data_IF_413984677367
#
_entry.id   IF_413984677367
#
_cell.length_a   1.000
_cell.length_b   1.000
_cell.length_c   1.000
_cell.angle_alpha   90.00
_cell.angle_beta   90.00
_cell.angle_gamma   90.00
#
_symmetry.space_group_name_H-M   'P 1'
#
loop_
_entity.id
_entity.type
_entity.pdbx_description
1 polymer ?
#
# COMPACT_ATOMS: atom_id res chain seq x y z
N UNK A 1 -11.15 -42.36 36.95
CA UNK A 1 -12.58 -43.33 37.04
C UNK A 1 -13.29 -42.41 36.15
N UNK A 2 -13.37 -43.33 35.06
CA UNK A 2 -14.43 -43.93 34.50
C UNK A 2 -15.29 -43.04 33.63
N UNK A 3 -15.95 -43.26 32.71
CA UNK A 3 -15.51 -44.35 31.49
C UNK A 3 -16.32 -44.02 30.04
N UNK A 4 -15.46 -44.50 29.12
CA UNK A 4 -16.07 -44.80 27.98
C UNK A 4 -17.52 -45.34 27.28
N UNK A 5 -18.11 -44.17 26.37
CA UNK A 5 -19.00 -45.46 25.31
C UNK A 5 -18.62 -45.05 23.71
N UNK A 6 -18.94 -46.24 23.33
CA UNK A 6 -19.17 -46.48 22.03
C UNK A 6 -20.32 -47.11 22.16
N UNK A 7 -21.31 -45.96 20.56
CA UNK A 7 -21.78 -46.91 19.63
C UNK A 7 -21.75 -46.95 18.15
N UNK A 8 -21.29 -48.03 18.09
CA UNK A 8 -21.24 -48.79 16.82
C UNK A 8 -22.32 -48.12 15.55
N UNK A 9 -22.52 -47.84 14.42
CA UNK A 9 -22.49 -48.30 12.89
C UNK A 9 -24.01 -48.14 12.48
N UNK A 10 -23.86 -46.88 11.34
CA UNK A 10 -24.74 -46.98 10.55
C UNK A 10 -24.47 -47.11 9.35
N UNK A 11 -24.28 -48.57 8.28
CA UNK A 11 -23.69 -48.42 7.13
C UNK A 11 -25.08 -48.18 6.01
N UNK A 12 -24.37 -46.62 5.65
CA UNK A 12 -25.66 -46.54 4.26
C UNK A 12 -24.75 -46.56 3.09
N UNK A 13 -24.83 -47.02 1.90
CA UNK A 13 -24.38 -47.07 0.62
C UNK A 13 -25.51 -46.21 -0.03
N UNK A 14 -24.55 -44.88 -0.24
CA UNK A 14 -25.09 -44.45 -1.75
C UNK A 14 -24.45 -43.21 -2.69
N UNK A 15 -24.47 -43.87 -3.62
CA UNK A 15 -23.95 -43.75 -4.98
C UNK A 15 -23.20 -42.71 -4.98
N UNK A 16 -21.99 -42.90 -5.52
CA UNK A 16 -20.47 -42.02 -6.23
C UNK A 16 -21.42 -40.62 -6.24
N UNK A 17 -21.04 -39.50 -6.11
CA UNK A 17 -21.17 -38.27 -6.83
C UNK A 17 -19.81 -37.72 -5.69
N UNK A 18 -18.45 -37.76 -6.55
CA UNK A 18 -17.50 -37.36 -5.82
C UNK A 18 -18.04 -35.66 -6.76
N UNK A 19 -18.05 -34.95 -5.77
CA UNK A 19 -18.14 -33.51 -5.95
C UNK A 19 -16.93 -33.12 -6.57
N UNK A 20 -16.97 -32.16 -7.97
CA UNK A 20 -16.02 -31.82 -8.88
C UNK A 20 -14.59 -30.70 -7.78
N UNK A 21 -13.86 -31.40 -7.60
CA UNK A 21 -12.76 -30.71 -6.57
C UNK A 21 -12.65 -29.68 -7.21
N UNK A 22 -12.60 -28.32 -6.15
CA UNK A 22 -12.81 -26.86 -6.60
C UNK A 22 -11.08 -26.73 -6.91
N UNK A 23 -10.72 -26.14 -7.88
CA UNK A 23 -9.13 -25.82 -8.57
C UNK A 23 -9.22 -25.10 -7.02
N UNK A 24 -7.61 -25.40 -6.12
CA UNK A 24 -7.04 -24.77 -5.92
C UNK A 24 -6.95 -23.30 -6.15
N UNK A 25 -7.31 -21.80 -5.79
CA UNK A 25 -6.85 -21.07 -5.83
C UNK A 25 -5.36 -20.35 -5.56
N UNK A 26 -4.70 -20.49 -6.02
CA UNK A 26 -2.95 -20.33 -5.65
C UNK A 26 -3.31 -19.04 -5.06
N UNK A 27 -2.57 -19.18 -3.86
CA UNK A 27 -2.37 -17.85 -2.69
C UNK A 27 -1.45 -17.18 -3.20
N UNK A 28 -0.38 -17.41 -4.41
CA UNK A 28 0.35 -16.68 -5.08
C UNK A 28 -0.11 -16.10 -6.52
N UNK A 29 -0.02 -14.99 -6.96
CA UNK A 29 -0.44 -14.20 -8.41
C UNK A 29 0.56 -15.17 -8.95
N UNK A 30 0.04 -15.54 -10.43
CA UNK A 30 1.18 -15.80 -11.26
C UNK A 30 1.90 -14.74 -11.57
N UNK A 31 3.29 -14.89 -11.84
CA UNK A 31 4.65 -13.37 -11.90
C UNK A 31 3.67 -13.74 -13.60
N UNK A 32 3.31 -11.67 -13.87
CA UNK A 32 3.06 -11.06 -14.89
C UNK A 32 4.09 -11.27 -15.58
N UNK A 33 4.95 -11.73 -16.75
CA UNK A 33 5.50 -11.47 -17.67
C UNK A 33 5.47 -9.75 -17.87
N UNK A 34 6.50 -8.68 -17.44
CA UNK A 34 6.60 -7.35 -17.46
C UNK A 34 7.01 -7.80 -19.31
N UNK A 35 6.35 -6.57 -20.18
CA UNK A 35 6.23 -6.33 -21.12
C UNK A 35 7.68 -5.02 -20.66
N UNK A 36 8.69 -4.90 -21.71
CA UNK A 36 9.77 -4.11 -21.14
C UNK A 36 9.20 -2.77 -21.01
N UNK A 37 8.27 -2.10 -21.03
CA UNK A 37 7.69 -0.43 -21.13
C UNK A 37 6.74 0.06 -19.21
N UNK A 38 7.02 -0.88 -18.56
CA UNK A 38 5.85 -1.14 -17.35
C UNK A 38 6.97 -0.58 -16.11
N UNK A 39 6.58 0.63 -15.50
CA UNK A 39 7.45 1.10 -14.47
C UNK A 39 7.24 0.19 -13.02
N UNK A 40 8.34 0.28 -12.87
CA UNK A 40 8.60 -0.90 -11.12
C UNK A 40 7.61 -0.15 -10.59
N UNK A 41 6.97 -0.75 -9.67
CA UNK A 41 6.04 -0.32 -8.53
C UNK A 41 6.71 -0.98 -7.21
N UNK A 42 7.29 -0.10 -6.30
CA UNK A 42 7.54 -0.49 -5.13
C UNK A 42 6.79 -0.19 -3.95
N UNK A 43 6.09 -1.00 -2.75
CA UNK A 43 5.72 -0.47 -1.85
C UNK A 43 6.12 -0.77 -0.12
N UNK A 44 6.07 0.68 0.24
CA UNK A 44 7.07 0.34 1.72
C UNK A 44 6.18 0.80 2.69
N UNK A 45 6.16 -0.54 3.20
CA UNK A 45 5.21 -0.33 5.05
C UNK A 45 6.13 -0.26 6.22
N UNK A 46 5.15 -0.02 7.52
CA UNK A 46 5.79 0.09 8.25
C UNK A 46 5.15 1.08 9.65
N UNK A 47 5.50 0.79 10.83
CA UNK A 47 4.96 1.59 11.15
C UNK A 47 5.18 3.42 11.77
N UNK A 48 5.11 4.11 12.27
CA UNK A 48 5.29 5.67 12.61
C UNK A 48 7.26 5.63 13.09
N UNK A 49 7.91 6.64 12.45
CA UNK A 49 8.92 6.54 13.25
C UNK A 49 9.94 5.58 12.50
N UNK A 50 9.70 4.74 11.85
CA UNK A 50 10.01 3.43 11.02
C UNK A 50 11.25 3.29 10.18
N UNK A 51 11.45 4.64 9.58
CA UNK A 51 12.40 4.96 8.34
C UNK A 51 12.12 5.09 7.28
N UNK A 52 10.64 4.38 7.16
CA UNK A 52 9.94 4.37 5.55
C UNK A 52 10.67 5.27 4.54
N UNK A 53 10.52 6.63 5.14
CA UNK A 53 10.61 7.86 3.77
C UNK A 53 11.93 7.74 3.91
N UNK A 54 12.96 7.74 4.63
CA UNK A 54 14.44 7.65 4.52
C UNK A 54 14.34 6.47 3.28
N UNK A 55 14.37 5.01 3.70
CA UNK A 55 14.34 4.34 2.66
C UNK A 55 13.68 4.02 1.06
N UNK A 56 12.69 4.96 1.26
CA UNK A 56 11.99 5.09 0.27
C UNK A 56 12.91 5.78 -1.38
N UNK A 57 13.28 7.39 -0.37
CA UNK A 57 14.30 7.95 -0.93
C UNK A 57 15.47 7.62 -1.31
N UNK A 58 16.16 6.60 -0.49
CA UNK A 58 17.70 5.64 -1.14
C UNK A 58 17.07 4.74 -2.47
N UNK A 59 15.85 4.53 -2.50
CA UNK A 59 15.68 3.45 -3.34
C UNK A 59 15.14 4.41 -4.75
N UNK A 60 14.73 5.78 -4.21
CA UNK A 60 14.53 6.95 -5.62
C UNK A 60 15.90 7.22 -6.23
N UNK A 61 16.56 7.29 -5.45
CA UNK A 61 17.79 8.04 -5.93
C UNK A 61 18.55 7.25 -6.61
N UNK A 62 18.42 6.28 -7.76
CA UNK A 62 19.61 5.72 -8.48
C UNK A 62 19.25 6.31 -9.68
N UNK A 63 18.16 6.93 -10.12
CA UNK A 63 17.95 7.77 -11.90
C UNK A 63 17.47 8.99 -11.63
N UNK A 64 17.27 10.05 -12.38
CA UNK A 64 17.17 11.35 -12.40
C UNK A 64 16.33 11.87 -14.15
N UNK A 65 15.46 12.40 -14.36
CA UNK A 65 14.88 13.13 -12.97
C UNK A 65 13.65 12.58 -11.84
N UNK A 66 13.74 13.29 -10.85
CA UNK A 66 12.81 12.67 -9.74
C UNK A 66 12.01 13.74 -9.10
N UNK A 67 10.74 12.89 -9.20
CA UNK A 67 9.66 13.44 -7.96
C UNK A 67 9.57 13.36 -6.80
N UNK A 68 9.52 13.81 -5.75
CA UNK A 68 8.86 13.27 -4.49
C UNK A 68 7.03 14.18 -4.50
N UNK A 69 5.86 13.11 -4.42
CA UNK A 69 5.04 14.00 -4.37
C UNK A 69 4.49 13.91 -3.17
N UNK A 70 4.07 14.54 -2.42
CA UNK A 70 3.73 14.50 -0.62
C UNK A 70 2.36 14.90 -0.63
N UNK A 71 1.70 13.87 0.12
CA UNK A 71 0.32 13.92 0.28
C UNK A 71 -0.16 15.05 1.66
N UNK A 72 0.64 15.39 2.72
CA UNK A 72 0.58 16.05 3.75
C UNK A 72 -0.04 16.89 3.92
N UNK A 73 -1.12 17.55 4.33
CA UNK A 73 -1.41 19.40 4.56
C UNK A 73 -1.03 19.43 6.00
N UNK A 74 -0.91 20.60 6.01
CA UNK A 74 0.14 21.28 7.46
C UNK A 74 -1.54 21.74 8.34
N UNK A 75 -2.25 20.78 8.91
CA UNK A 75 -3.52 21.32 9.68
C UNK A 75 -3.47 21.85 10.40
N UNK A 76 -2.21 21.65 11.39
CA UNK A 76 -1.58 22.03 12.40
C UNK A 76 -0.22 22.75 12.72
N UNK A 77 0.56 23.27 13.72
CA UNK A 77 1.70 23.89 13.85
C UNK A 77 2.82 22.33 13.79
N UNK A 78 2.60 21.68 14.35
CA UNK A 78 2.86 20.40 14.47
C UNK A 78 3.20 19.65 13.33
N UNK A 79 2.31 19.43 12.64
CA UNK A 79 2.50 19.30 11.24
C UNK A 79 2.69 19.71 10.10
N UNK A 80 2.78 21.03 10.56
CA UNK A 80 3.55 22.29 9.35
C UNK A 80 5.02 22.22 9.48
N UNK A 81 5.91 22.05 11.02
CA UNK A 81 7.00 21.67 11.33
C UNK A 81 7.31 20.43 10.79
N UNK A 82 6.63 19.11 10.93
CA UNK A 82 7.10 18.02 10.24
C UNK A 82 7.64 18.06 9.01
N UNK A 83 6.35 18.39 8.21
CA UNK A 83 7.26 18.75 6.58
C UNK A 83 7.71 19.60 6.41
N UNK A 84 8.18 20.54 7.07
CA UNK A 84 9.25 21.37 7.12
C UNK A 84 10.37 20.31 7.41
N UNK A 85 10.63 19.74 8.00
CA UNK A 85 11.75 18.62 8.93
C UNK A 85 11.39 18.16 7.63
N UNK A 86 10.72 17.24 6.68
CA UNK A 86 10.96 16.13 5.54
C UNK A 86 11.04 16.90 4.35
N UNK A 87 10.65 18.19 4.15
CA UNK A 87 11.61 18.42 2.70
C UNK A 87 13.26 19.29 3.07
N UNK A 88 13.44 19.59 4.12
CA UNK A 88 14.85 19.80 4.32
C UNK A 88 15.97 18.60 4.23
N UNK A 89 15.14 17.08 4.47
CA UNK A 89 15.89 15.73 4.54
C UNK A 89 15.90 15.14 3.50
N UNK A 90 15.25 15.74 2.48
CA UNK A 90 15.43 15.12 0.89
C UNK A 90 16.61 15.23 0.04
N UNK A 91 17.06 16.69 0.64
CA UNK A 91 18.72 16.93 -0.18
C UNK A 91 18.19 17.36 -1.83
N UNK A 92 19.14 17.99 -2.62
CA UNK A 92 18.60 18.42 -3.87
C UNK A 92 18.49 17.31 -4.67
N UNK A 93 17.95 17.70 -5.96
CA UNK A 93 17.55 16.67 -7.11
C UNK A 93 16.44 15.91 -6.90
N UNK A 94 15.55 16.68 -5.99
CA UNK A 94 13.70 15.83 -5.89
C UNK A 94 13.25 17.57 -6.22
N UNK A 95 12.43 17.12 -7.32
CA UNK A 95 11.19 18.13 -7.71
C UNK A 95 10.44 17.68 -6.42
N UNK A 96 9.75 18.77 -5.57
CA UNK A 96 8.52 18.43 -4.93
C UNK A 96 7.10 18.64 -5.59
N UNK A 97 6.14 17.97 -5.29
CA UNK A 97 4.79 18.24 -5.84
C UNK A 97 3.91 17.88 -4.43
N UNK A 98 3.09 18.98 -3.85
CA UNK A 98 1.75 18.92 -2.99
C UNK A 98 1.28 18.62 -3.88
N UNK A 99 0.33 16.81 -3.18
CA UNK A 99 -0.87 17.02 -3.97
C UNK A 99 -1.76 15.75 -2.75
N UNK A 100 -2.22 16.73 -2.27
CA UNK A 100 -3.20 15.63 -1.07
C UNK A 100 -3.84 14.98 -2.17
N UNK A 101 -4.88 14.68 -2.88
CA UNK A 101 -5.55 13.94 -3.43
C UNK A 101 -5.80 13.60 -4.74
N UNK A 102 -5.70 13.98 -5.45
CA UNK A 102 -5.79 14.02 -6.99
C UNK A 102 -4.21 13.46 -7.85
N UNK A 103 -3.61 12.12 -6.64
CA UNK A 103 -2.63 11.86 -6.99
C UNK A 103 -2.37 11.07 -8.39
N UNK A 104 -3.63 10.67 -8.82
CA UNK A 104 -3.76 9.54 -9.79
C UNK A 104 -3.55 10.37 -11.23
N UNK A 105 -4.47 11.53 -11.14
CA UNK A 105 -4.45 12.84 -12.45
C UNK A 105 -3.20 13.21 -12.59
N UNK A 106 -2.33 13.59 -11.43
CA UNK A 106 -0.98 13.76 -11.26
C UNK A 106 -0.02 13.06 -12.15
N UNK A 107 -0.40 11.70 -11.66
CA UNK A 107 0.74 10.52 -12.04
C UNK A 107 0.61 10.48 -13.61
N UNK A 108 -0.71 10.33 -14.20
CA UNK A 108 -0.81 10.25 -15.60
C UNK A 108 -0.67 11.08 -16.48
N UNK A 109 -0.96 12.68 -16.20
CA UNK A 109 -0.46 13.43 -16.65
C UNK A 109 1.53 13.39 -16.81
N UNK A 110 1.69 14.13 -15.46
CA UNK A 110 3.26 14.01 -15.45
C UNK A 110 4.08 12.84 -15.22
N UNK A 111 3.73 11.97 -15.13
CA UNK A 111 4.58 10.52 -14.32
C UNK A 111 5.36 10.38 -15.84
N UNK A 112 5.22 10.09 -16.89
CA UNK A 112 6.16 9.91 -17.80
C UNK A 112 7.38 10.60 -17.39
N UNK A 113 7.58 12.00 -17.21
CA UNK A 113 8.33 12.92 -16.69
C UNK A 113 9.91 12.19 -15.80
N UNK A 114 9.17 11.54 -14.80
CA UNK A 114 10.20 11.18 -14.17
C UNK A 114 10.81 9.93 -13.90
N UNK A 115 12.11 9.60 -14.29
CA UNK A 115 12.52 8.33 -14.00
C UNK A 115 12.59 7.62 -12.41
N UNK A 116 12.24 8.37 -11.49
CA UNK A 116 11.90 8.11 -10.55
C UNK A 116 10.97 8.91 -9.57
N UNK A 117 9.51 8.53 -8.95
CA UNK A 117 8.70 8.89 -8.24
C UNK A 117 8.43 8.67 -6.74
N UNK A 118 8.98 8.81 -5.61
CA UNK A 118 8.38 8.78 -4.43
C UNK A 118 7.06 9.61 -4.16
N UNK A 119 6.07 8.42 -3.43
CA UNK A 119 4.50 9.39 -2.91
C UNK A 119 4.54 8.67 -1.61
N UNK A 120 4.90 9.92 -0.61
CA UNK A 120 4.72 9.64 0.79
C UNK A 120 3.71 10.81 1.23
N UNK A 121 2.89 10.04 1.77
CA UNK A 121 2.06 8.85 1.67
C UNK A 121 0.85 8.23 1.86
N UNK A 122 0.64 7.66 1.43
CA UNK A 122 -0.93 6.57 1.16
C UNK A 122 -1.93 7.06 2.09
N UNK A 123 -1.22 7.21 3.78
CA UNK A 123 -1.95 6.53 4.54
C UNK A 123 -3.08 8.15 4.37
N UNK A 124 -1.61 9.75 4.63
CA UNK A 124 -2.36 11.07 4.68
C UNK A 124 -3.37 11.18 3.18
N UNK A 125 -2.94 10.16 2.03
CA UNK A 125 -3.72 10.22 0.69
C UNK A 125 -5.58 9.87 0.94
N UNK A 126 -5.05 8.57 1.57
CA UNK A 126 -6.76 8.05 2.32
C UNK A 126 -7.31 8.70 3.26
N UNK A 127 -6.46 9.60 4.31
CA UNK A 127 -7.31 10.81 5.23
C UNK A 127 -7.90 12.01 4.36
N UNK A 128 -7.18 12.36 3.43
CA UNK A 128 -7.35 13.40 2.32
C UNK A 128 -8.61 13.18 2.26
N UNK A 129 -8.62 11.81 0.84
CA UNK A 129 -9.77 11.12 0.72
C UNK A 129 -11.25 11.14 1.19
N UNK A 130 -11.26 10.43 1.94
CA UNK A 130 -11.81 10.59 3.39
C UNK A 130 -12.35 11.79 4.40
N UNK A 131 -11.76 12.52 3.89
CA UNK A 131 -12.11 14.20 4.25
C UNK A 131 -13.29 15.25 3.36
N UNK A 132 -12.62 14.90 2.12
CA UNK A 132 -13.45 14.72 0.76
C UNK A 132 -14.53 14.09 0.65
N UNK A 133 -15.33 13.62 1.91
CA UNK A 133 -16.43 12.59 1.73
C UNK A 133 -16.26 11.39 0.85
N UNK A 134 -15.44 10.56 0.54
CA UNK A 134 -15.21 9.28 -0.08
C UNK A 134 -15.61 8.69 1.04
N UNK A 135 -16.38 7.69 0.43
CA UNK A 135 -17.02 6.46 1.68
C UNK A 135 -15.63 5.79 1.39
N UNK A 136 -15.89 4.73 2.92
CA UNK A 136 -14.87 3.70 2.73
C UNK A 136 -14.88 2.79 1.68
N UNK A 137 -16.37 2.58 1.14
CA UNK A 137 -16.40 1.80 0.51
C UNK A 137 -15.81 1.85 -1.11
N UNK A 138 -15.64 3.28 -1.25
CA UNK A 138 -15.04 3.67 -2.54
C UNK A 138 -13.57 3.40 -2.73
N UNK A 139 -13.04 3.50 -1.62
CA UNK A 139 -11.72 3.31 -1.26
C UNK A 139 -10.85 2.64 -2.43
N UNK A 140 -11.19 1.04 -2.58
CA UNK A 140 -10.79 0.19 -3.57
C UNK A 140 -11.15 0.94 -5.06
N UNK A 141 -11.62 1.58 -5.78
CA UNK A 141 -11.92 2.10 -6.84
C UNK A 141 -10.43 3.37 -6.91
N UNK A 142 -10.44 4.19 -5.57
CA UNK A 142 -8.85 5.39 -6.00
C UNK A 142 -7.83 4.13 -6.08
N UNK A 143 -7.87 3.29 -5.24
CA UNK A 143 -6.80 2.52 -5.39
C UNK A 143 -5.96 2.22 -6.85
N UNK A 144 -7.02 1.63 -7.61
CA UNK A 144 -7.10 0.95 -9.00
C UNK A 144 -6.67 2.10 -9.95
N UNK A 145 -7.40 3.20 -9.48
CA UNK A 145 -6.90 4.37 -10.13
C UNK A 145 -5.47 4.77 -10.23
N UNK A 146 -5.16 4.66 -8.71
CA UNK A 146 -3.53 5.26 -8.55
C UNK A 146 -2.80 4.34 -9.15
N UNK A 147 -3.13 2.95 -9.38
CA UNK A 147 -2.41 1.65 -9.76
C UNK A 147 -2.08 1.90 -11.21
N UNK A 148 -3.14 2.10 -11.65
CA UNK A 148 -3.48 2.00 -13.64
C UNK A 148 -2.49 3.48 -13.53
N UNK A 149 -2.48 4.65 -12.97
CA UNK A 149 -1.69 5.63 -13.03
C UNK A 149 -0.08 5.62 -12.76
N UNK A 150 0.32 4.58 -11.97
CA UNK A 150 1.78 4.33 -11.91
C UNK A 150 2.14 3.55 -13.42
N UNK A 151 1.48 2.89 -13.97
CA UNK A 151 1.84 2.54 -15.49
C UNK A 151 2.47 3.15 -16.18
N UNK A 152 1.94 4.29 -15.99
CA UNK A 152 2.08 5.78 -17.30
C UNK A 152 3.72 6.24 -16.81
N UNK A 153 4.27 5.61 -15.88
CA UNK A 153 5.57 6.72 -15.28
C UNK A 153 6.46 5.64 -15.90
N UNK A 154 7.43 6.19 -16.92
CA UNK A 154 8.26 5.65 -17.04
C UNK A 154 9.84 5.02 -16.62
N UNK A 155 10.07 5.35 -14.81
CA UNK A 155 10.66 4.36 -14.47
C UNK A 155 10.17 3.72 -13.38
N UNK A 156 10.52 3.91 -12.02
CA UNK A 156 9.99 3.61 -10.86
C UNK A 156 9.20 4.27 -9.80
N UNK A 157 8.16 3.43 -9.48
CA UNK A 157 7.15 4.39 -8.18
C UNK A 157 7.42 3.46 -6.96
N UNK A 158 7.96 4.53 -6.34
CA UNK A 158 7.78 4.05 -4.45
C UNK A 158 6.88 4.73 -3.78
N UNK A 159 5.80 3.76 -3.45
CA UNK A 159 4.71 3.98 -2.73
C UNK A 159 4.82 3.78 -1.36
N UNK A 160 4.75 4.43 -0.23
CA UNK A 160 5.02 4.75 1.27
C UNK A 160 3.30 4.57 2.09
N UNK A 161 3.28 4.02 2.84
CA UNK A 161 2.09 3.77 3.94
C UNK A 161 2.74 3.15 5.24
N UNK A 162 2.00 4.04 6.28
CA UNK A 162 2.11 3.15 7.27
C UNK A 162 1.03 1.64 7.47
N UNK A 163 1.43 0.86 8.24
CA UNK A 163 1.31 -0.22 8.36
C UNK A 163 -0.15 0.10 10.20
N UNK A 164 -1.07 0.26 10.28
CA UNK A 164 -2.21 0.90 11.46
C UNK A 164 -2.59 -0.66 12.24
N UNK A 165 -2.57 -1.36 11.59
CA UNK A 165 -2.74 -3.20 11.76
C UNK A 165 -2.39 -4.01 13.17
N UNK A 166 -1.32 -3.16 13.40
CA UNK A 166 -0.44 -4.27 14.44
C UNK A 166 -0.46 -3.71 15.66
N UNK A 167 -0.99 -2.57 15.73
CA UNK A 167 -1.46 -1.83 17.66
C UNK A 167 -3.07 -2.13 18.08
N UNK A 168 -3.02 -1.90 19.38
CA UNK A 168 -4.51 -2.01 19.73
C UNK A 168 -5.66 -1.30 18.78
N UNK A 169 -6.06 -1.96 19.08
CA UNK A 169 -7.74 -1.80 18.31
C UNK A 169 -8.16 -0.47 19.21
N UNK A 170 -8.75 0.83 17.83
CA UNK A 170 -9.23 1.97 18.39
C UNK A 170 -10.49 1.66 19.32
N UNK A 171 -10.68 2.57 20.37
CA UNK A 171 -11.88 2.76 21.33
C UNK A 171 -12.88 3.40 19.84
N UNK A 172 -13.03 4.21 19.19
CA UNK A 172 -14.15 5.10 18.42
C UNK A 172 -14.04 4.24 17.21
N UNK A 173 -15.59 4.10 16.25
CA UNK A 173 -15.56 3.63 15.06
C UNK A 173 -15.02 4.06 14.15
N UNK A 174 -14.69 5.75 14.09
CA UNK A 174 -14.24 6.02 13.02
C UNK A 174 -12.71 5.97 13.04
N UNK A 175 -12.08 5.71 13.92
CA UNK A 175 -10.66 5.41 13.77
C UNK A 175 -10.79 3.75 13.56
N UNK A 176 -11.90 2.45 13.58
CA UNK A 176 -11.62 1.31 13.03
C UNK A 176 -11.63 1.31 12.16
N UNK A 177 -12.72 1.96 11.04
CA UNK A 177 -13.32 2.34 9.66
C UNK A 177 -11.92 2.74 8.99
N UNK A 178 -11.43 3.74 9.40
CA UNK A 178 -9.86 4.35 8.92
C UNK A 178 -9.22 3.44 8.67
N UNK A 179 -8.65 2.32 9.90
CA UNK A 179 -7.88 1.54 10.02
C UNK A 179 -7.84 0.41 8.67
N UNK A 180 -9.15 -0.51 8.91
CA UNK A 180 -9.59 -1.48 8.32
C UNK A 180 -9.81 -1.07 6.40
N UNK A 181 -9.71 0.62 5.94
CA UNK A 181 -9.60 1.00 4.65
C UNK A 181 -8.35 0.94 4.78
N UNK A 182 -7.37 0.81 5.46
CA UNK A 182 -6.05 1.28 5.25
C UNK A 182 -4.80 -0.16 5.15
N UNK A 183 -5.98 -1.12 5.79
CA UNK A 183 -5.70 -2.31 5.96
C UNK A 183 -5.98 -3.00 4.16
N UNK A 184 -7.28 -2.46 3.70
CA UNK A 184 -7.44 -2.75 2.61
C UNK A 184 -6.81 -2.62 1.27
N UNK A 185 -6.37 -0.79 1.37
CA UNK A 185 -5.75 -0.02 0.17
C UNK A 185 -4.48 -0.82 0.63
N UNK A 186 -3.38 -1.44 1.67
CA UNK A 186 -2.21 -1.50 1.62
C UNK A 186 -2.33 -3.44 1.01
N UNK A 187 -3.47 -3.70 1.23
CA UNK A 187 -3.34 -5.30 0.53
C UNK A 187 -3.29 -5.03 -0.88
N UNK A 188 -4.48 -3.81 -1.62
CA UNK A 188 -4.65 -4.30 -2.79
C UNK A 188 -3.06 -3.60 -3.53
N UNK A 189 -2.69 -2.60 -3.04
CA UNK A 189 -1.11 -2.16 -3.39
C UNK A 189 -0.10 -3.33 -3.18
N UNK A 190 -0.28 -3.90 -2.42
CA UNK A 190 1.09 -5.33 -2.06
C UNK A 190 0.49 -6.50 -3.30
N UNK A 191 -0.36 -6.88 -3.59
CA UNK A 191 -0.45 -7.65 -4.13
C UNK A 191 -0.33 -7.38 -5.88
N UNK A 192 -0.58 -6.30 -6.17
CA UNK A 192 -0.13 -5.05 -7.68
C UNK A 192 1.58 -4.36 -7.53
N UNK A 193 2.01 -4.53 -6.88
CA UNK A 193 3.74 -4.20 -6.49
C UNK A 193 4.56 -5.25 -7.00
N UNK A 194 5.63 -4.45 -7.34
CA UNK A 194 6.92 -5.58 -7.91
C UNK A 194 7.50 -6.29 -6.46
N UNK A 195 7.96 -5.26 -5.99
CA UNK A 195 9.05 -5.40 -4.15
C UNK A 195 7.39 -4.88 -3.19
N UNK A 196 7.69 -5.58 -2.16
CA UNK A 196 7.56 -4.75 -0.74
C UNK A 196 8.22 -5.39 -0.02
N UNK A 197 8.68 -3.85 1.15
CA UNK A 197 9.31 -4.00 2.25
C UNK A 197 8.55 -3.37 3.35
N UNK A 198 8.85 -4.21 4.52
CA UNK A 198 8.07 -3.71 5.78
C UNK A 198 9.40 -3.19 6.29
N UNK A 199 9.53 -1.89 6.95
CA UNK A 199 10.54 -1.49 7.76
C UNK A 199 10.03 -1.66 9.63
N UNK A 200 11.17 -2.09 10.04
CA UNK A 200 11.29 -2.24 11.79
C UNK A 200 12.36 -1.33 11.85
N UNK A 201 12.12 -0.49 13.09
CA UNK A 201 13.69 0.29 13.69
C UNK A 201 14.66 0.45 12.81
N UNK A 202 13.99 1.11 11.45
CA UNK A 202 15.01 1.62 10.07
C UNK A 202 15.67 0.74 8.92
N UNK A 203 15.04 -0.84 9.70
CA UNK A 203 15.82 -2.03 8.65
C UNK A 203 14.73 -2.39 7.77
N UNK A 204 14.98 -2.61 6.81
CA UNK A 204 13.80 -3.13 5.53
C UNK A 204 13.74 -4.67 5.68
N UNK A 205 12.58 -5.03 6.14
CA UNK A 205 12.53 -6.46 5.54
C UNK A 205 11.44 -6.90 4.27
N UNK A 206 12.01 -6.94 3.51
CA UNK A 206 11.63 -7.86 2.01
C UNK A 206 10.36 -8.98 1.76
N UNK A 207 9.23 -8.68 1.90
CA UNK A 207 8.08 -9.42 1.81
C UNK A 207 8.03 -10.22 0.35
N UNK A 208 8.29 -9.29 -0.50
CA UNK A 208 7.77 -9.94 -2.02
C UNK A 208 9.31 -9.44 -2.93
#
# INVERSE_FOLDING_TARGET
>A
MIEWFHHDLFVGRFLGIVPPERPERSLFPRKKVKTDMQSRLIFVLGGARSGKSRFALRMGRRTSPRAFVATGEPFDREMADRIRRHKRSRGNGWTTVEIPAKVSDWLAEEGAHYSSIVLDCLTLWLNNLLRDRVRPAQVPTYVRKLLRATRFCSGQVVLVSNELGLGLVPGNAASRQFRDAAGRMNQLIAAEADEVYFLVSGLPLRLK
#
